data_IF_960279608489
#
_entry.id   IF_960279608489
#
_cell.length_a   1.000
_cell.length_b   1.000
_cell.length_c   1.000
_cell.angle_alpha   90.00
_cell.angle_beta   90.00
_cell.angle_gamma   90.00
#
_symmetry.space_group_name_H-M   'P 1'
#
loop_
_entity.id
_entity.type
_entity.pdbx_description
1 polymer ?
#
# COMPACT_ATOMS: atom_id res chain seq x y z
N UNK A 1 14.12 -21.54 11.66
CA UNK A 1 13.62 -20.85 11.15
C UNK A 1 14.18 -20.29 10.12
N UNK A 2 13.79 -19.88 8.57
CA UNK A 2 14.35 -19.40 7.22
C UNK A 2 14.79 -17.82 7.95
N UNK A 3 16.34 -17.18 7.32
CA UNK A 3 16.37 -15.82 7.69
C UNK A 3 15.66 -15.11 6.99
N UNK A 4 14.69 -15.49 5.60
CA UNK A 4 13.69 -14.80 4.94
C UNK A 4 12.39 -14.28 4.84
N UNK A 5 12.12 -14.83 6.45
CA UNK A 5 10.86 -14.41 7.25
C UNK A 5 11.07 -13.17 8.06
N UNK A 6 12.22 -12.86 8.34
CA UNK A 6 12.56 -11.84 9.96
C UNK A 6 11.65 -10.62 9.75
N UNK A 7 11.11 -10.27 8.35
CA UNK A 7 10.49 -8.98 8.09
C UNK A 7 9.17 -9.20 8.63
N UNK A 8 8.33 -10.56 8.50
CA UNK A 8 6.87 -10.23 9.39
C UNK A 8 7.30 -9.78 11.09
N UNK A 9 8.43 -9.82 11.82
CA UNK A 9 8.71 -9.45 13.25
C UNK A 9 8.54 -8.31 13.46
N UNK A 10 8.78 -7.26 12.32
CA UNK A 10 9.00 -5.68 12.25
C UNK A 10 7.67 -4.41 12.58
N UNK A 11 8.40 -3.63 13.18
CA UNK A 11 6.84 -2.85 13.90
C UNK A 11 6.20 -2.16 12.09
N UNK A 12 6.63 -2.40 11.24
CA UNK A 12 6.57 -1.72 9.76
C UNK A 12 5.63 -3.03 9.15
N UNK A 13 5.91 -4.02 9.19
CA UNK A 13 4.71 -5.19 8.34
C UNK A 13 4.11 -5.43 9.26
N UNK A 14 4.03 -5.48 10.97
CA UNK A 14 3.08 -5.72 12.16
C UNK A 14 1.86 -4.36 11.69
N UNK A 15 2.43 -3.55 11.82
CA UNK A 15 1.44 -2.12 11.07
C UNK A 15 1.14 -1.83 9.31
N UNK A 16 1.28 -2.71 9.16
CA UNK A 16 0.82 -3.33 7.62
C UNK A 16 -0.05 -4.38 7.95
N UNK A 17 -0.48 -5.11 7.99
CA UNK A 17 -0.85 -5.72 8.58
C UNK A 17 -2.41 -5.51 9.23
N UNK A 18 -2.20 -4.78 10.47
CA UNK A 18 -3.37 -3.94 10.96
C UNK A 18 -3.64 -3.14 10.27
N UNK A 19 -3.42 -2.15 9.41
CA UNK A 19 -3.87 -1.39 8.41
C UNK A 19 -4.62 -2.67 7.37
N UNK A 20 -4.39 -3.86 7.10
CA UNK A 20 -5.11 -4.75 6.12
C UNK A 20 -6.18 -5.21 6.85
N UNK A 21 -6.75 -5.58 7.92
CA UNK A 21 -7.49 -6.09 9.02
C UNK A 21 -8.12 -5.26 8.93
N UNK A 22 -7.65 -3.82 9.46
CA UNK A 22 -9.08 -2.34 9.39
C UNK A 22 -9.87 -2.26 7.98
N UNK A 23 -9.19 -2.68 6.76
CA UNK A 23 -9.72 -2.42 5.49
C UNK A 23 -10.70 -3.33 4.75
N UNK A 24 -9.98 -5.00 5.58
CA UNK A 24 -10.83 -5.56 5.45
C UNK A 24 -12.49 -5.65 5.77
N UNK A 25 -12.13 -5.31 7.69
CA UNK A 25 -13.74 -5.39 8.06
C UNK A 25 -14.55 -3.67 7.85
N UNK A 26 -13.93 -3.14 6.95
CA UNK A 26 -14.73 -1.83 6.70
C UNK A 26 -15.14 -2.14 5.18
N UNK A 27 -14.70 -3.02 4.32
CA UNK A 27 -14.74 -3.67 3.06
C UNK A 27 -16.18 -4.91 3.30
N UNK A 28 -16.05 -5.61 4.30
CA UNK A 28 -17.15 -6.42 4.92
C UNK A 28 -18.18 -5.82 5.45
N UNK A 29 -18.15 -4.75 6.02
CA UNK A 29 -18.97 -4.59 6.53
C UNK A 29 -20.16 -3.17 5.79
N UNK A 30 -19.09 -3.01 4.27
CA UNK A 30 -19.54 -2.02 3.79
C UNK A 30 -20.97 -2.88 2.85
N UNK A 31 -22.24 -2.25 2.37
CA UNK A 31 -23.35 -2.94 1.68
C UNK A 31 -23.05 -3.43 0.59
N UNK A 32 -23.55 -4.67 0.04
CA UNK A 32 -23.32 -4.41 -1.66
C UNK A 32 -24.39 -4.40 -2.63
N UNK A 33 -23.80 -3.66 -3.24
CA UNK A 33 -24.51 -3.15 -4.65
C UNK A 33 -25.83 -4.20 -4.60
N UNK A 34 -27.08 -3.17 -4.77
CA UNK A 34 -28.38 -4.04 -4.82
C UNK A 34 -28.09 -4.19 -6.32
N UNK A 35 -29.46 -5.33 -6.96
CA UNK A 35 -29.21 -5.75 -8.21
C UNK A 35 -30.75 -4.82 -8.89
N UNK A 36 -31.54 -3.79 -8.13
CA UNK A 36 -32.06 -2.77 -8.41
C UNK A 36 -31.96 -1.38 -8.22
N UNK A 37 -30.57 -1.02 -8.12
CA UNK A 37 -30.19 0.48 -8.33
C UNK A 37 -30.16 0.97 -9.69
N UNK A 38 -31.20 1.63 -9.76
CA UNK A 38 -31.67 2.82 -10.80
C UNK A 38 -30.45 3.07 -11.12
N UNK A 39 -29.46 3.60 -10.28
CA UNK A 39 -28.05 4.33 -10.81
C UNK A 39 -27.28 3.05 -10.95
N UNK A 40 -26.83 2.56 -11.87
CA UNK A 40 -25.86 1.69 -12.21
C UNK A 40 -24.20 2.06 -12.32
N UNK A 41 -24.25 3.68 -12.15
CA UNK A 41 -22.45 4.42 -11.87
C UNK A 41 -22.37 3.73 -10.17
N UNK A 42 -23.38 4.53 -9.35
CA UNK A 42 -23.10 3.73 -7.90
C UNK A 42 -22.72 2.84 -7.67
N UNK A 43 -23.30 1.76 -8.22
CA UNK A 43 -23.38 0.42 -7.93
C UNK A 43 -21.58 -0.25 -8.40
N UNK A 44 -21.55 0.65 -9.22
CA UNK A 44 -19.86 0.26 -9.93
C UNK A 44 -19.04 0.91 -9.03
N UNK A 45 -19.25 2.63 -8.53
CA UNK A 45 -18.04 2.89 -7.40
C UNK A 45 -18.15 2.26 -6.84
N UNK A 46 -19.07 1.70 -5.80
CA UNK A 46 -18.44 0.72 -4.39
C UNK A 46 -18.14 0.07 -4.73
N UNK A 47 -18.35 -1.04 -5.68
CA UNK A 47 -17.75 -2.21 -5.73
C UNK A 47 -16.20 -2.14 -5.93
N UNK A 48 -15.84 -0.72 -7.14
CA UNK A 48 -14.50 -0.42 -7.07
C UNK A 48 -14.29 0.09 -6.05
N UNK A 49 -14.36 0.31 -5.32
CA UNK A 49 -13.51 1.15 -3.78
C UNK A 49 -13.55 -0.39 -3.41
N UNK A 50 -14.27 -1.09 -2.83
CA UNK A 50 -14.70 -2.46 -2.35
C UNK A 50 -12.59 -3.23 -2.46
N UNK A 51 -12.83 -3.16 -3.85
CA UNK A 51 -11.72 -3.64 -4.32
C UNK A 51 -10.35 -2.80 -4.61
N UNK A 52 -10.79 -1.28 -4.87
CA UNK A 52 -9.38 -1.26 -4.65
C UNK A 52 -8.45 -0.79 -3.16
N UNK A 53 -9.27 -0.80 -2.24
CA UNK A 53 -9.59 -0.44 -0.47
C UNK A 53 -8.57 -2.27 -0.18
N UNK A 54 -9.73 -3.34 -0.92
CA UNK A 54 -8.57 -4.19 -0.44
C UNK A 54 -6.96 -5.00 -1.35
N UNK A 55 -7.13 -4.11 -2.55
CA UNK A 55 -5.96 -4.47 -3.79
C UNK A 55 -4.98 -3.62 -2.98
N UNK A 56 -5.12 -2.38 -2.58
CA UNK A 56 -3.70 -2.10 -2.00
C UNK A 56 -3.75 -1.93 -0.36
N UNK A 57 -4.11 -2.85 0.07
CA UNK A 57 -3.86 -3.13 1.66
C UNK A 57 -3.41 -4.41 1.50
N UNK A 58 -3.54 -5.23 0.65
CA UNK A 58 -2.53 -6.57 0.55
C UNK A 58 -0.96 -5.98 -0.03
N UNK A 59 -1.64 -5.42 -0.90
CA UNK A 59 0.09 -4.54 -1.88
C UNK A 59 0.80 -4.17 -0.91
N UNK A 60 0.66 -3.43 0.06
CA UNK A 60 1.55 -3.14 1.48
C UNK A 60 2.53 -4.00 1.66
N UNK A 61 1.65 -5.10 2.34
CA UNK A 61 2.72 -6.18 2.83
C UNK A 61 3.73 -7.06 2.07
N UNK A 62 2.87 -6.97 0.76
CA UNK A 62 3.60 -8.06 -0.55
C UNK A 62 4.61 -7.17 -1.18
N UNK A 63 4.63 -5.72 -1.10
CA UNK A 63 5.96 -5.39 -1.54
C UNK A 63 7.18 -5.16 -0.43
N UNK A 64 6.61 -5.20 1.36
CA UNK A 64 7.21 -5.09 2.07
C UNK A 64 7.72 -6.54 1.78
N UNK A 65 7.57 -7.70 2.04
CA UNK A 65 7.87 -8.73 1.66
C UNK A 65 9.03 -8.73 0.50
N UNK A 66 8.84 -8.17 -0.62
CA UNK A 66 9.54 -8.34 -1.55
C UNK A 66 10.76 -7.52 -1.49
N UNK A 67 10.73 -6.45 -1.10
CA UNK A 67 11.84 -5.64 -0.59
C UNK A 67 12.73 -6.11 0.53
N UNK A 68 12.04 -6.66 1.24
CA UNK A 68 13.23 -7.56 2.32
C UNK A 68 14.16 -8.68 1.46
N UNK A 69 13.60 -9.49 0.52
CA UNK A 69 13.87 -10.78 -0.06
C UNK A 69 15.27 -9.95 -1.43
N UNK A 70 15.66 -8.40 -1.47
CA UNK A 70 16.35 -8.12 -2.33
C UNK A 70 17.15 -6.69 -1.59
N UNK A 71 18.64 -6.81 -1.87
CA UNK A 71 19.75 -5.93 -1.95
C UNK A 71 19.60 -4.75 -2.74
N UNK A 72 18.79 -4.95 -4.01
CA UNK A 72 19.30 -3.59 -4.75
C UNK A 72 18.45 -2.64 -4.62
N UNK A 73 18.86 -1.09 -4.06
CA UNK A 73 18.55 -0.01 -4.17
C UNK A 73 17.04 0.23 -4.96
N UNK A 74 17.52 0.16 -6.28
CA UNK A 74 16.62 1.12 -7.10
C UNK A 74 15.37 -0.17 -6.95
N UNK A 75 15.16 -1.44 -6.92
CA UNK A 75 14.07 -2.57 -6.39
C UNK A 75 13.23 -1.82 -5.25
N UNK A 76 13.94 -2.00 -4.43
CA UNK A 76 14.21 -1.86 -3.02
C UNK A 76 12.84 0.10 -2.77
N UNK A 77 13.63 0.84 -3.85
CA UNK A 77 12.46 2.43 -4.22
C UNK A 77 11.30 1.85 -4.89
N UNK A 78 11.63 1.09 -5.88
CA UNK A 78 10.35 0.98 -6.83
C UNK A 78 9.17 0.06 -5.72
N UNK A 79 9.54 -0.93 -4.87
CA UNK A 79 8.54 -1.28 -3.59
C UNK A 79 7.82 -0.13 -3.30
N UNK A 80 8.92 0.68 -2.58
CA UNK A 80 8.85 1.64 -1.61
C UNK A 80 7.40 3.14 -1.96
N UNK A 81 7.61 2.91 -3.25
CA UNK A 81 6.87 3.74 -4.18
C UNK A 81 5.33 3.45 -4.23
N UNK A 82 5.33 1.74 -4.59
CA UNK A 82 4.34 1.13 -4.82
C UNK A 82 3.48 0.86 -3.21
N UNK A 83 4.25 1.03 -2.56
CA UNK A 83 3.69 0.89 -0.99
C UNK A 83 3.05 2.04 -0.47
N UNK A 84 3.61 3.92 -1.16
CA UNK A 84 3.07 5.31 -0.74
C UNK A 84 2.13 5.16 -1.59
N UNK A 85 1.60 4.61 -2.61
CA UNK A 85 0.87 4.64 -3.77
C UNK A 85 -0.46 4.02 -3.38
N UNK A 86 -0.37 2.59 -2.59
CA UNK A 86 -0.89 1.99 -2.18
C UNK A 86 -2.02 2.59 -0.74
N UNK A 87 -1.45 3.06 0.51
CA UNK A 87 -1.41 3.56 1.16
C UNK A 87 -2.38 5.29 1.08
N UNK A 88 -2.04 5.97 -0.16
CA UNK A 88 -2.74 6.85 -0.54
C UNK A 88 -4.14 6.16 -1.35
N UNK A 89 -4.10 5.53 -2.25
CA UNK A 89 -4.94 4.90 -3.23
C UNK A 89 -6.38 4.06 -2.18
N UNK A 90 -5.98 4.07 -1.55
CA UNK A 90 -6.83 2.95 -0.31
C UNK A 90 -7.52 4.07 0.38
N UNK A 91 -6.69 4.98 0.91
CA UNK A 91 -7.38 6.19 1.91
C UNK A 91 -8.37 7.21 0.91
N UNK A 92 -8.29 7.36 -0.46
CA UNK A 92 -9.27 7.91 -1.21
C UNK A 92 -10.14 7.10 -1.61
N UNK A 93 -10.22 5.49 -1.15
CA UNK A 93 -11.18 4.68 -2.15
C UNK A 93 -12.38 4.56 -1.10
N UNK A 94 -11.90 4.64 0.58
CA UNK A 94 -12.91 5.16 1.21
C UNK A 94 -14.19 6.40 0.38
N UNK A 95 -13.67 7.21 -0.31
CA UNK A 95 -14.75 8.15 -0.75
C UNK A 95 -15.73 7.52 -1.26
N UNK A 96 -15.39 6.71 -2.58
CA UNK A 96 -16.57 5.78 -3.15
C UNK A 96 -17.65 4.94 -2.41
N UNK A 97 -16.98 4.33 -0.88
CA UNK A 97 -17.76 4.04 -0.10
C UNK A 97 -18.89 4.56 0.39
N UNK A 98 -18.15 6.21 0.85
CA UNK A 98 -19.39 7.04 1.64
C UNK A 98 -20.33 7.84 0.64
N UNK A 99 -19.75 7.82 -1.01
CA UNK A 99 -20.44 8.35 -2.21
C UNK A 99 -22.02 7.11 -2.34
N UNK A 100 -21.56 5.70 -2.09
CA UNK A 100 -22.83 5.14 -1.96
C UNK A 100 -23.33 4.99 -0.80
N UNK A 101 -23.41 5.82 0.16
CA UNK A 101 -24.24 5.98 1.43
C UNK A 101 -23.57 5.16 2.50
N UNK A 102 -22.47 4.29 2.25
CA UNK A 102 -21.56 3.86 3.60
C UNK A 102 -21.07 4.97 4.34
N UNK A 103 -21.94 4.99 5.71
CA UNK A 103 -21.20 6.20 6.68
C UNK A 103 -20.29 5.18 7.77
N UNK A 104 -19.45 4.39 8.16
CA UNK A 104 -18.64 4.13 9.02
C UNK A 104 -17.51 5.49 9.17
N UNK A 105 -17.72 6.39 9.79
CA UNK A 105 -16.65 7.27 9.64
C UNK A 105 -15.19 6.81 11.03
N UNK A 106 -16.26 6.17 12.06
CA UNK A 106 -15.06 5.87 12.61
C UNK A 106 -14.51 4.59 12.53
N UNK A 107 -14.50 3.96 11.25
CA UNK A 107 -13.62 3.11 10.81
C UNK A 107 -12.74 3.40 9.77
N UNK A 108 -13.64 4.41 8.92
CA UNK A 108 -12.22 5.22 8.38
C UNK A 108 -11.74 6.19 9.07
N UNK A 109 -11.95 7.01 10.02
CA UNK A 109 -10.88 7.23 10.97
C UNK A 109 -9.62 6.33 11.74
N UNK A 110 -10.09 5.47 11.95
CA UNK A 110 -8.94 4.68 12.42
C UNK A 110 -8.22 4.10 11.18
N UNK A 111 -9.02 3.56 10.28
CA UNK A 111 -7.82 3.19 8.99
C UNK A 111 -7.16 4.57 8.67
N UNK A 112 -7.13 5.71 8.29
CA UNK A 112 -6.38 7.10 8.53
C UNK A 112 -5.35 7.22 9.40
N UNK A 113 -5.73 6.75 10.57
CA UNK A 113 -4.82 7.14 11.60
C UNK A 113 -3.72 5.96 11.35
N UNK A 114 -4.40 4.22 11.31
CA UNK A 114 -3.42 3.05 10.96
C UNK A 114 -2.31 3.83 9.93
N UNK A 115 -3.03 4.18 9.01
CA UNK A 115 -1.85 4.70 7.89
C UNK A 115 -1.24 5.96 8.02
N UNK A 116 -1.25 6.85 9.13
CA UNK A 116 -0.52 8.00 9.35
C UNK A 116 0.77 7.16 10.88
N UNK A 117 0.60 5.97 11.26
CA UNK A 117 0.75 5.33 12.48
C UNK A 117 1.92 4.78 11.65
N UNK A 118 2.04 4.27 10.70
CA UNK A 118 2.20 3.52 9.24
C UNK A 118 3.73 4.36 9.04
N UNK A 119 3.77 5.27 9.02
CA UNK A 119 4.34 6.38 7.80
C UNK A 119 5.72 6.77 8.23
N UNK A 120 5.70 6.83 9.83
CA UNK A 120 6.96 7.23 10.28
C UNK A 120 7.79 5.75 10.23
N UNK A 121 7.32 4.77 10.44
CA UNK A 121 7.89 3.35 10.14
C UNK A 121 8.64 2.85 8.66
N UNK A 122 7.78 3.64 8.05
CA UNK A 122 7.86 3.19 6.39
C UNK A 122 9.54 4.51 6.23
N UNK A 123 9.25 5.36 6.92
CA UNK A 123 10.68 6.70 6.61
C UNK A 123 11.68 5.89 7.27
N UNK A 124 11.48 5.39 8.21
CA UNK A 124 12.35 4.53 9.05
C UNK A 124 13.26 3.74 8.55
N UNK A 125 12.06 2.58 7.79
CA UNK A 125 12.49 1.24 7.09
C UNK A 125 13.48 2.21 5.46
N UNK A 126 13.15 2.72 4.68
CA UNK A 126 13.31 3.15 3.64
C UNK A 126 15.01 4.15 3.55
N UNK A 127 15.06 4.82 4.66
CA UNK A 127 16.65 5.41 4.84
C UNK A 127 17.37 4.09 5.61
N UNK A 128 16.93 2.85 5.77
CA UNK A 128 18.00 1.96 5.54
C UNK A 128 18.37 1.54 4.08
N UNK A 129 17.83 1.86 3.60
CA UNK A 129 18.50 1.54 1.94
C UNK A 129 19.71 1.61 1.75
N UNK A 130 20.21 1.17 1.52
CA UNK A 130 21.93 1.37 0.62
C UNK A 130 22.14 1.60 -0.30
N UNK A 131 22.51 2.58 -1.02
CA UNK A 131 22.63 2.99 -2.57
C UNK A 131 24.52 1.97 -2.80
N UNK A 132 25.05 1.35 -2.04
CA UNK A 132 26.12 0.72 -2.76
C UNK A 132 26.29 -0.42 -3.30
N UNK A 133 24.68 -1.43 -3.87
CA UNK A 133 24.18 -2.23 -4.81
C UNK A 133 22.88 -1.53 -5.54
N UNK A 134 22.76 -1.02 -7.03
CA UNK A 134 22.07 -0.40 -7.73
C UNK A 134 22.59 -1.03 -9.32
N UNK A 135 21.21 -1.24 -9.53
CA UNK A 135 21.58 -1.25 -11.60
C UNK A 135 20.92 0.56 -11.90
N UNK A 136 21.56 0.27 -13.18
CA UNK A 136 21.28 1.20 -14.21
C UNK A 136 19.73 1.75 -14.21
N UNK A 137 18.82 2.44 -13.91
CA UNK A 137 16.79 2.33 -14.14
C UNK A 137 16.89 2.67 -15.55
N UNK A 138 16.48 2.47 -16.67
CA UNK A 138 16.22 2.87 -18.01
C UNK A 138 14.93 3.91 -17.99
N UNK A 139 14.22 3.59 -16.78
CA UNK A 139 13.09 4.84 -16.50
C UNK A 139 13.52 6.06 -16.04
N UNK A 140 14.99 6.38 -15.45
CA UNK A 140 15.47 7.31 -14.58
C UNK A 140 14.65 7.70 -13.41
N UNK A 141 13.57 7.25 -12.47
CA UNK A 141 13.08 7.52 -11.00
C UNK A 141 14.39 7.45 -10.25
N UNK A 142 15.06 6.13 -10.28
CA UNK A 142 15.73 5.97 -9.19
C UNK A 142 17.69 5.99 -9.29
N UNK A 143 17.82 6.58 -10.69
CA UNK A 143 18.93 6.90 -10.23
C UNK A 143 19.68 8.43 -9.72
N UNK A 144 20.30 8.47 -9.11
CA UNK A 144 21.00 9.18 -8.37
C UNK A 144 21.95 10.80 -8.99
N UNK A 145 22.03 11.64 -9.14
CA UNK A 145 22.21 12.85 -9.53
C UNK A 145 23.99 12.18 -9.76
N UNK A 146 24.50 12.47 -10.85
CA UNK A 146 25.60 11.51 -11.68
C UNK A 146 26.03 10.24 -11.84
N UNK A 147 24.93 9.53 -11.47
CA UNK A 147 24.82 7.89 -12.29
C UNK A 147 24.88 8.48 -13.68
N UNK A 148 26.07 7.30 -13.94
CA UNK A 148 25.65 6.99 -15.95
C UNK A 148 25.50 5.66 -15.79
N UNK A 149 24.87 5.65 -16.83
CA UNK A 149 24.68 4.05 -17.50
C UNK A 149 25.92 3.19 -17.40
N UNK A 150 26.26 1.70 -16.94
CA UNK A 150 26.96 0.62 -17.09
C UNK A 150 27.48 0.72 -18.65
N UNK A 151 28.47 1.16 -18.94
CA UNK A 151 28.91 1.02 -20.20
C UNK A 151 29.92 -0.29 -20.67
N UNK A 152 29.22 -1.10 -21.56
CA UNK A 152 29.71 -2.58 -22.26
C UNK A 152 30.77 -2.30 -22.35
#
# INVERSE_FOLDING_TARGET
>A
MNERDDYRKTALFKKAEEIRELAMAIVESAPDAKEDVEDRFEASMLEGSKDDIMANAYLIGAKIAGAYAMDLYDLQMENACLIRRACREMVVALRGLEIAGHSEQAHFDLLRAAVEDFRPLFVEWVATFKDSERMWDEWGLFNLPGDVPDTD
#
